data_IF_839591844686
#
_entry.id   IF_839591844686
#
_cell.length_a   1.000
_cell.length_b   1.000
_cell.length_c   1.000
_cell.angle_alpha   90.00
_cell.angle_beta   90.00
_cell.angle_gamma   90.00
#
_symmetry.space_group_name_H-M   'P 1'
#
loop_
_entity.id
_entity.type
_entity.pdbx_description
1 polymer ?
#
# COMPACT_ATOMS: atom_id res chain seq x y z
N UNK A 1 -68.86 4.30 -14.48
CA UNK A 1 -68.08 2.90 -14.92
C UNK A 1 -67.30 3.12 -15.78
N UNK A 2 -65.70 2.89 -15.52
CA UNK A 2 -64.55 3.08 -16.47
C UNK A 2 -63.77 3.80 -15.81
N UNK A 3 -63.05 3.34 -14.79
CA UNK A 3 -61.88 3.99 -14.18
C UNK A 3 -60.77 3.89 -15.20
N UNK A 4 -60.03 5.26 -15.52
CA UNK A 4 -58.46 5.52 -16.03
C UNK A 4 -57.43 4.76 -15.27
N UNK A 5 -56.49 3.78 -15.53
CA UNK A 5 -55.24 3.16 -15.19
C UNK A 5 -54.44 4.41 -16.19
N UNK A 6 -53.37 4.60 -14.98
CA UNK A 6 -52.24 4.95 -15.49
C UNK A 6 -50.97 3.66 -15.72
N UNK A 7 -50.78 3.92 -17.23
CA UNK A 7 -49.59 3.00 -17.41
C UNK A 7 -48.36 3.37 -17.01
N UNK A 8 -47.56 3.26 -16.41
CA UNK A 8 -46.09 3.03 -16.21
C UNK A 8 -45.42 3.19 -17.61
N UNK A 9 -44.51 3.05 -18.15
CA UNK A 9 -43.71 3.40 -19.10
C UNK A 9 -42.06 3.56 -18.37
N UNK A 10 -41.48 2.09 -17.54
CA UNK A 10 -40.23 1.88 -16.85
C UNK A 10 -39.45 1.52 -18.01
N UNK A 11 -38.78 1.90 -18.61
CA UNK A 11 -37.80 1.90 -19.94
C UNK A 11 -36.48 1.91 -18.98
N UNK A 12 -36.15 0.45 -18.63
CA UNK A 12 -35.22 -0.27 -17.93
C UNK A 12 -33.88 -0.05 -18.71
N UNK A 13 -32.96 0.85 -18.32
CA UNK A 13 -31.42 0.26 -18.92
C UNK A 13 -30.63 0.02 -17.57
N UNK A 14 -30.66 -1.28 -17.97
CA UNK A 14 -30.06 -2.01 -16.83
C UNK A 14 -28.69 -2.70 -18.29
N UNK A 15 -27.70 -2.49 -18.06
CA UNK A 15 -26.65 -3.52 -18.19
C UNK A 15 -24.94 -3.06 -18.19
N UNK A 16 -25.08 -2.20 -18.16
CA UNK A 16 -23.14 -1.52 -18.07
C UNK A 16 -22.52 -1.31 -16.74
N UNK A 17 -23.34 -1.07 -15.54
CA UNK A 17 -22.99 -0.71 -14.41
C UNK A 17 -22.40 -1.50 -13.07
N UNK A 18 -23.38 -2.52 -13.43
CA UNK A 18 -23.42 -3.62 -12.27
C UNK A 18 -22.00 -4.25 -12.23
N UNK A 19 -21.01 -4.42 -13.13
CA UNK A 19 -19.85 -5.04 -12.91
C UNK A 19 -18.61 -3.97 -11.99
N UNK A 20 -18.35 -3.22 -12.37
CA UNK A 20 -17.61 -1.49 -11.97
C UNK A 20 -18.60 -1.57 -10.52
N UNK A 21 -19.34 -1.32 -10.26
CA UNK A 21 -20.11 -1.21 -8.41
C UNK A 21 -18.96 -2.44 -7.90
N UNK A 22 -19.68 -3.75 -8.37
CA UNK A 22 -18.51 -4.84 -7.54
C UNK A 22 -17.38 -4.80 -6.91
N UNK A 23 -16.67 -4.25 -8.21
CA UNK A 23 -15.07 -4.61 -7.87
C UNK A 23 -14.92 -3.29 -7.21
N UNK A 24 -15.13 -2.21 -7.45
CA UNK A 24 -15.06 -0.85 -6.32
C UNK A 24 -15.52 -1.50 -4.90
N UNK A 25 -16.82 -1.70 -4.35
CA UNK A 25 -17.07 -2.56 -3.40
C UNK A 25 -16.02 -3.51 -2.46
N UNK A 26 -15.68 -4.45 -3.34
CA UNK A 26 -14.42 -5.23 -2.54
C UNK A 26 -13.32 -5.01 -2.80
N UNK A 27 -12.82 -4.05 -3.50
CA UNK A 27 -11.66 -3.42 -3.16
C UNK A 27 -11.60 -2.45 -2.06
N UNK A 28 -12.85 -1.63 -2.30
CA UNK A 28 -13.08 -1.12 -0.74
C UNK A 28 -13.01 -1.48 1.21
N UNK A 29 -13.15 -2.60 0.55
CA UNK A 29 -13.47 -3.66 1.76
C UNK A 29 -12.27 -4.17 2.04
N UNK A 30 -11.47 -4.37 1.33
CA UNK A 30 -9.97 -5.02 0.91
C UNK A 30 -8.67 -3.99 1.77
N UNK A 31 -8.99 -2.56 1.19
CA UNK A 31 -8.21 -1.26 1.79
C UNK A 31 -8.76 -0.70 3.17
N UNK A 32 -9.95 -1.31 3.27
CA UNK A 32 -10.72 -0.99 5.24
C UNK A 32 -9.09 -1.24 6.04
N UNK A 33 -8.91 -0.08 6.67
CA UNK A 33 -8.33 -0.37 8.14
C UNK A 33 -9.19 -0.89 9.22
N UNK A 34 -8.62 -2.38 10.52
CA UNK A 34 -9.04 -2.83 11.01
C UNK A 34 -9.71 -1.67 12.47
N UNK A 35 -8.47 -0.93 12.59
CA UNK A 35 -8.71 0.20 13.48
C UNK A 35 -9.63 1.46 13.66
N UNK A 36 -9.18 2.25 12.55
CA UNK A 36 -10.29 3.22 12.52
C UNK A 36 -11.41 3.07 12.24
N UNK A 37 -11.90 1.43 11.04
CA UNK A 37 -13.13 1.23 10.53
C UNK A 37 -13.16 2.03 9.20
N UNK A 38 -12.14 2.58 8.54
CA UNK A 38 -12.24 3.06 7.21
C UNK A 38 -10.98 3.21 6.07
N UNK A 39 -11.29 3.63 5.15
CA UNK A 39 -9.63 3.60 4.04
C UNK A 39 -8.26 3.61 4.63
N UNK A 40 -7.69 2.55 3.99
CA UNK A 40 -5.91 2.79 5.05
C UNK A 40 -5.34 4.25 4.19
N UNK A 41 -4.69 4.83 5.43
CA UNK A 41 -4.11 5.86 4.76
C UNK A 41 -2.68 5.26 5.31
N UNK A 42 -1.78 5.54 4.12
CA UNK A 42 -0.17 4.84 4.57
C UNK A 42 0.01 3.23 4.75
N UNK A 43 -0.78 2.21 4.25
CA UNK A 43 -0.92 0.78 4.52
C UNK A 43 0.71 0.53 4.78
N UNK A 44 0.70 -0.30 6.18
CA UNK A 44 2.04 -0.74 6.69
C UNK A 44 1.68 -2.44 7.06
N UNK A 45 2.49 -3.45 6.79
CA UNK A 45 1.84 -4.34 7.49
C UNK A 45 2.86 -4.94 8.76
N UNK A 46 1.91 -5.49 9.49
CA UNK A 46 2.65 -6.19 10.68
C UNK A 46 3.37 -7.58 10.37
N UNK A 47 4.40 -8.33 10.85
CA UNK A 47 5.14 -9.47 10.41
C UNK A 47 3.75 -11.21 10.29
N UNK A 48 2.66 -10.33 10.62
CA UNK A 48 1.44 -10.99 10.23
C UNK A 48 0.96 -11.17 9.09
N UNK A 49 1.45 -9.76 7.87
CA UNK A 49 0.81 -9.63 6.97
C UNK A 49 -0.18 -8.98 6.94
N UNK A 50 -1.23 -8.78 8.09
CA UNK A 50 -1.98 -7.75 8.34
C UNK A 50 -1.47 -6.10 8.12
N UNK A 51 -2.43 -5.74 7.21
CA UNK A 51 -1.96 -4.11 7.04
C UNK A 51 -3.02 -3.02 8.03
N UNK A 52 -2.56 -1.98 8.62
CA UNK A 52 -3.26 -1.10 8.83
C UNK A 52 -2.61 0.18 8.59
N UNK A 53 -3.54 1.39 9.05
CA UNK A 53 -2.48 2.88 8.44
C UNK A 53 -1.43 2.67 9.86
N UNK A 54 -0.52 3.45 8.99
CA UNK A 54 1.00 3.72 9.99
C UNK A 54 0.36 4.39 11.08
N UNK A 55 -0.14 5.53 11.37
CA UNK A 55 -0.70 5.86 12.23
C UNK A 55 -1.19 5.43 13.34
N UNK A 56 -2.39 4.45 13.16
CA UNK A 56 -3.06 3.48 13.57
C UNK A 56 -2.37 2.64 14.39
N UNK A 57 -1.18 2.03 14.09
CA UNK A 57 -0.85 1.46 14.69
C UNK A 57 0.76 1.31 15.29
N UNK A 58 1.35 2.74 15.21
CA UNK A 58 1.96 3.66 16.05
C UNK A 58 1.29 4.02 17.47
N UNK A 59 0.06 4.55 17.43
CA UNK A 59 -1.13 4.76 18.36
C UNK A 59 -1.78 3.76 19.42
N UNK A 60 -1.93 2.42 18.76
CA UNK A 60 -2.14 1.05 19.04
C UNK A 60 -1.09 0.72 19.76
N UNK A 61 0.23 0.69 19.19
CA UNK A 61 1.26 0.33 19.99
C UNK A 61 1.37 1.17 21.23
N UNK A 62 1.36 2.70 21.30
CA UNK A 62 1.82 3.59 22.36
C UNK A 62 0.93 3.17 23.77
N UNK A 63 -0.67 3.10 22.87
CA UNK A 63 -1.77 2.74 24.19
C UNK A 63 -1.52 1.49 24.80
N UNK A 64 -1.03 0.49 24.20
CA UNK A 64 -0.77 -0.86 24.80
C UNK A 64 0.25 -0.82 25.86
N UNK A 65 1.15 0.21 25.75
CA UNK A 65 2.82 -0.05 26.19
C UNK A 65 2.60 1.03 27.51
N UNK A 66 1.10 1.52 27.56
CA UNK A 66 1.07 1.82 28.94
C UNK A 66 0.98 1.07 30.20
N UNK A 67 0.66 -0.05 30.03
CA UNK A 67 0.34 -0.97 30.70
C UNK A 67 1.75 -1.63 31.61
N UNK A 68 1.86 -1.70 32.88
CA UNK A 68 3.27 -1.62 33.52
C UNK A 68 4.13 -3.10 34.00
N UNK A 69 3.83 -4.04 32.35
CA UNK A 69 4.84 -4.40 31.98
C UNK A 69 5.94 -4.68 31.34
N UNK A 70 7.19 -4.79 31.63
CA UNK A 70 8.29 -4.65 31.39
C UNK A 70 9.00 -5.32 29.65
N UNK A 71 7.60 -5.76 29.51
CA UNK A 71 7.64 -6.25 28.21
C UNK A 71 7.14 -5.63 26.83
N UNK A 72 7.87 -4.99 25.71
CA UNK A 72 7.08 -4.03 24.86
C UNK A 72 6.13 -5.05 23.53
N UNK A 73 5.56 -5.00 23.63
CA UNK A 73 4.58 -5.92 22.67
C UNK A 73 3.46 -5.88 22.21
N UNK A 74 2.81 -5.78 21.10
CA UNK A 74 1.32 -5.60 20.24
C UNK A 74 0.95 -6.69 20.12
N UNK A 75 -0.28 -7.41 19.83
CA UNK A 75 -1.22 -7.88 18.97
C UNK A 75 -2.23 -7.89 18.12
N UNK A 76 -1.59 -8.31 16.98
CA UNK A 76 -2.48 -7.82 15.91
C UNK A 76 -3.81 -8.12 15.83
N UNK A 77 -4.87 -6.92 15.45
CA UNK A 77 -6.30 -6.69 15.52
C UNK A 77 -6.87 -7.61 14.89
N UNK A 78 -6.39 -8.45 14.13
CA UNK A 78 -7.05 -9.55 13.03
C UNK A 78 -6.52 -10.84 13.92
N UNK A 79 -5.73 -11.02 13.49
CA UNK A 79 -5.24 -12.61 14.04
C UNK A 79 -4.42 -12.82 15.39
N UNK A 80 -4.68 -11.66 16.28
CA UNK A 80 -3.96 -11.55 17.58
C UNK A 80 -2.20 -11.88 18.01
N UNK A 81 -1.75 -12.33 16.72
CA UNK A 81 -0.42 -12.91 16.75
C UNK A 81 0.55 -11.63 17.29
N UNK A 82 1.15 -11.79 18.37
CA UNK A 82 2.06 -11.19 18.89
C UNK A 82 3.66 -10.97 18.27
N UNK A 83 3.65 -9.48 18.30
CA UNK A 83 4.84 -8.81 17.85
C UNK A 83 5.71 -8.30 18.89
N UNK A 84 6.96 -8.86 19.54
CA UNK A 84 7.52 -8.25 20.59
C UNK A 84 8.74 -6.76 19.62
N UNK A 85 8.79 -6.21 20.54
CA UNK A 85 9.76 -5.01 19.87
C UNK A 85 10.98 -4.82 20.82
N UNK A 86 11.66 -4.04 20.78
CA UNK A 86 12.69 -3.41 21.97
C UNK A 86 12.85 -2.20 22.53
N UNK A 87 12.01 -1.50 21.47
CA UNK A 87 11.72 0.28 21.94
C UNK A 87 10.33 0.80 20.84
N UNK A 88 10.08 1.87 21.12
CA UNK A 88 8.62 2.36 20.36
C UNK A 88 10.01 2.63 18.67
N UNK A 89 11.22 3.24 18.66
CA UNK A 89 11.54 3.40 17.47
C UNK A 89 11.91 2.23 16.68
N UNK A 90 12.32 1.14 17.74
CA UNK A 90 12.60 -0.52 17.10
C UNK A 90 11.23 -0.89 15.86
N UNK A 91 10.32 -0.80 16.97
CA UNK A 91 8.56 -0.60 16.76
C UNK A 91 8.75 -0.36 14.86
N UNK A 92 8.76 1.16 14.89
CA UNK A 92 8.60 1.87 13.89
C UNK A 92 9.51 1.63 12.56
N UNK A 93 10.66 1.25 12.77
CA UNK A 93 11.64 0.63 11.75
C UNK A 93 11.62 -0.62 11.41
N UNK A 94 10.60 -1.14 12.13
CA UNK A 94 10.53 -2.50 11.15
C UNK A 94 8.87 -2.99 10.54
N UNK A 95 8.33 -1.79 10.97
CA UNK A 95 7.20 -1.83 9.94
C UNK A 95 6.85 -1.60 8.13
N UNK A 96 6.72 -2.54 7.56
CA UNK A 96 7.20 -2.78 6.05
C UNK A 96 6.00 -1.66 5.39
N UNK A 97 5.94 -0.63 4.72
CA UNK A 97 4.95 -0.03 3.89
C UNK A 97 4.34 -1.62 2.66
N UNK A 98 2.94 -1.43 3.04
CA UNK A 98 2.31 -2.35 1.52
C UNK A 98 2.66 -1.68 0.49
N UNK A 99 3.37 -1.59 -0.46
CA UNK A 99 3.27 -0.69 -1.75
C UNK A 99 2.15 -1.07 -2.70
N UNK A 100 1.46 -2.49 -2.65
CA UNK A 100 0.46 -3.23 -3.44
C UNK A 100 -0.50 -1.99 -2.88
N UNK A 101 -1.32 -2.34 -1.85
CA UNK A 101 -2.13 -1.46 -0.98
C UNK A 101 -2.20 0.50 -1.25
N UNK A 102 -0.88 0.49 -1.32
CA UNK A 102 -0.69 2.10 -1.15
C UNK A 102 -1.43 2.62 -2.20
N UNK A 103 -0.54 1.97 -3.67
CA UNK A 103 -1.11 2.20 -5.39
C UNK A 103 -2.43 1.78 -4.90
N UNK A 104 -3.27 1.18 -4.58
CA UNK A 104 -4.64 0.61 -4.98
C UNK A 104 -5.57 1.94 -4.28
N UNK A 105 -4.97 2.64 -2.71
CA UNK A 105 -5.54 3.84 -2.51
C UNK A 105 -5.65 4.83 -3.26
N UNK A 106 -4.54 5.00 -3.97
CA UNK A 106 -4.36 6.29 -4.58
C UNK A 106 -4.73 6.08 -6.06
N UNK A 107 -5.12 5.39 -6.65
CA UNK A 107 -5.61 4.86 -7.82
C UNK A 107 -7.11 4.89 -7.74
N UNK A 108 -7.83 4.40 -6.34
CA UNK A 108 -9.10 4.90 -6.15
C UNK A 108 -9.40 6.33 -5.63
N UNK A 109 -8.34 7.01 -4.95
CA UNK A 109 -8.68 8.44 -4.89
C UNK A 109 -8.41 9.22 -6.56
N UNK A 110 -7.70 8.65 -7.63
CA UNK A 110 -7.24 9.46 -8.75
C UNK A 110 -8.90 9.35 -9.55
N UNK A 111 -9.82 8.41 -9.52
CA UNK A 111 -11.01 8.14 -10.02
C UNK A 111 -11.78 9.20 -9.73
N UNK A 112 -12.22 9.56 -8.54
CA UNK A 112 -13.01 10.64 -8.20
C UNK A 112 -12.42 12.12 -8.92
N UNK A 113 -10.81 12.29 -8.88
CA UNK A 113 -10.53 13.60 -9.43
C UNK A 113 -10.51 13.96 -11.05
N UNK A 114 -11.33 13.36 -11.92
CA UNK A 114 -11.36 13.75 -12.87
C UNK A 114 -12.46 14.10 -13.72
N UNK A 115 -12.85 15.72 -12.70
CA UNK A 115 -13.61 16.40 -13.17
C UNK A 115 -13.00 18.04 -13.26
N UNK A 116 -11.86 18.68 -12.41
CA UNK A 116 -11.04 19.49 -12.52
C UNK A 116 -9.92 19.68 -12.55
N UNK A 117 -8.92 20.18 -13.50
CA UNK A 117 -7.38 20.81 -12.71
C UNK A 117 -6.34 19.52 -12.71
N UNK A 118 -6.07 19.06 -14.09
CA UNK A 118 -4.65 18.78 -14.04
C UNK A 118 -3.91 19.72 -14.49
N UNK A 119 -3.00 20.16 -13.06
CA UNK A 119 -1.34 20.84 -13.47
C UNK A 119 -1.23 21.10 -11.92
N UNK A 120 -0.83 20.35 -10.84
CA UNK A 120 0.21 20.72 -9.48
C UNK A 120 0.48 19.51 -9.64
N UNK A 121 0.24 18.29 -9.17
CA UNK A 121 0.46 16.84 -8.31
C UNK A 121 1.94 16.55 -9.43
N UNK A 122 3.15 17.12 -8.64
CA UNK A 122 4.29 16.40 -9.38
C UNK A 122 5.19 15.93 -8.18
N UNK A 123 5.32 14.53 -7.67
CA UNK A 123 6.38 13.92 -7.11
C UNK A 123 6.51 13.75 -5.84
N UNK A 124 5.20 12.53 -4.56
CA UNK A 124 5.73 12.35 -4.15
C UNK A 124 5.19 10.69 -4.06
N UNK A 125 4.94 10.13 -5.12
CA UNK A 125 4.12 9.01 -5.20
C UNK A 125 5.56 7.77 -5.49
N UNK A 126 6.73 8.03 -5.17
CA UNK A 126 7.63 6.76 -5.07
C UNK A 126 8.64 6.77 -3.98
N UNK A 127 8.64 7.25 -2.61
CA UNK A 127 9.33 7.60 -1.84
C UNK A 127 8.51 6.90 -0.63
N UNK A 128 9.57 5.66 0.27
CA UNK A 128 9.30 4.99 1.09
C UNK A 128 9.89 5.00 2.09
N UNK A 129 9.65 5.00 3.52
CA UNK A 129 10.71 5.21 4.78
C UNK A 129 10.78 3.65 5.18
N UNK A 130 11.95 3.33 4.43
CA UNK A 130 12.15 1.83 5.19
C UNK A 130 13.72 1.35 5.33
N UNK A 131 13.63 0.04 5.54
CA UNK A 131 15.70 -0.51 5.53
C UNK A 131 16.02 -0.25 4.23
N UNK A 132 16.97 -0.40 3.99
CA UNK A 132 17.37 -0.18 2.34
C UNK A 132 17.96 -1.99 2.28
N UNK A 133 17.29 -2.51 1.10
CA UNK A 133 17.54 -4.01 1.14
C UNK A 133 19.40 -4.62 1.03
N UNK A 134 20.59 -3.15 0.53
CA UNK A 134 21.56 -3.53 0.35
C UNK A 134 22.50 -3.15 1.76
N UNK A 135 22.36 -1.56 2.12
CA UNK A 135 22.91 -1.23 3.15
C UNK A 135 22.30 -1.21 4.30
N UNK A 136 20.78 -1.96 4.47
CA UNK A 136 19.95 -1.77 5.67
C UNK A 136 19.58 -0.44 6.82
N UNK A 137 20.16 0.52 5.93
CA UNK A 137 19.73 1.59 6.56
C UNK A 137 18.53 2.43 6.18
N UNK A 138 17.79 3.00 7.48
CA UNK A 138 16.47 3.29 7.43
C UNK A 138 16.48 4.79 6.65
N UNK A 139 16.21 4.83 5.52
CA UNK A 139 16.23 6.11 4.58
C UNK A 139 14.97 6.28 3.93
N UNK A 140 14.82 6.60 3.33
CA UNK A 140 13.84 6.96 1.94
C UNK A 140 14.02 6.64 0.81
N UNK A 141 13.41 5.64 0.47
CA UNK A 141 13.40 4.67 -0.58
C UNK A 141 13.07 4.84 -1.77
N UNK A 142 12.71 3.69 -2.66
CA UNK A 142 12.99 3.56 -4.17
C UNK A 142 12.56 2.30 -3.95
N UNK A 143 11.36 1.68 -4.87
CA UNK A 143 11.24 0.57 -5.26
C UNK A 143 11.90 0.10 -6.69
N UNK A 144 12.35 -1.17 -6.91
CA UNK A 144 13.18 -1.24 -7.86
C UNK A 144 12.35 -2.01 -8.71
N UNK A 145 11.85 -1.40 -10.21
CA UNK A 145 10.97 -1.89 -11.23
C UNK A 145 11.86 -3.12 -10.99
N UNK A 146 12.26 -3.85 -11.45
CA UNK A 146 13.29 -5.01 -11.93
C UNK A 146 12.95 -6.01 -10.97
N UNK A 147 13.74 -5.72 -9.79
CA UNK A 147 13.59 -6.76 -8.49
C UNK A 147 12.83 -6.56 -7.44
N UNK A 148 11.66 -5.24 -7.21
CA UNK A 148 11.09 -4.99 -6.03
C UNK A 148 11.50 -4.56 -4.73
N UNK A 149 12.94 -4.55 -5.06
CA UNK A 149 13.80 -4.38 -3.75
C UNK A 149 13.57 -3.20 -3.49
N UNK A 150 13.69 -2.54 -2.67
CA UNK A 150 13.39 -1.05 -1.63
C UNK A 150 14.91 -0.65 -1.19
N UNK A 151 15.33 0.16 -2.11
CA UNK A 151 16.78 0.73 -1.79
C UNK A 151 16.86 2.03 -2.09
N UNK A 152 17.86 2.79 -1.26
CA UNK A 152 18.34 4.16 -1.33
C UNK A 152 18.75 4.67 -2.52
N UNK A 153 18.88 5.46 -3.15
CA UNK A 153 19.35 6.52 -4.17
C UNK A 153 20.34 5.78 -4.50
N UNK A 154 21.34 5.76 -3.78
CA UNK A 154 23.08 5.39 -3.76
C UNK A 154 22.57 4.14 -4.42
N UNK A 155 22.43 2.85 -3.68
CA UNK A 155 22.33 1.52 -3.45
C UNK A 155 21.65 1.00 -4.87
N UNK A 156 20.08 1.98 -5.38
CA UNK A 156 19.54 1.78 -6.40
C UNK A 156 20.18 2.36 -7.81
N UNK A 157 21.03 3.16 -7.54
CA UNK A 157 21.83 3.57 -8.62
C UNK A 157 23.13 2.39 -9.16
N UNK A 158 23.55 1.48 -8.08
CA UNK A 158 24.72 0.76 -8.31
C UNK A 158 24.16 -0.64 -8.81
N UNK A 159 22.74 -0.82 -8.50
CA UNK A 159 22.30 -2.20 -8.34
C UNK A 159 21.84 -1.90 -10.18
N UNK A 160 21.27 -0.84 -10.43
CA UNK A 160 20.89 -0.62 -11.81
C UNK A 160 22.51 -0.73 -12.90
N UNK A 161 23.53 -0.11 -12.54
CA UNK A 161 24.43 -0.17 -13.24
C UNK A 161 24.88 -1.89 -13.04
N UNK A 162 25.02 -2.33 -12.23
CA UNK A 162 25.21 -4.22 -12.13
C UNK A 162 24.36 -4.88 -13.52
N UNK A 163 22.85 -4.70 -13.41
CA UNK A 163 22.27 -4.99 -13.89
C UNK A 163 22.54 -4.72 -15.58
N UNK A 164 22.87 -3.64 -15.93
CA UNK A 164 23.11 -3.18 -17.07
C UNK A 164 24.02 -3.79 -17.91
N UNK A 165 25.53 -4.11 -16.98
CA UNK A 165 26.34 -4.72 -17.29
C UNK A 165 26.19 -5.79 -17.34
N UNK A 166 25.87 -6.99 -16.59
CA UNK A 166 25.31 -8.24 -16.56
C UNK A 166 24.84 -8.55 -18.11
N UNK A 167 23.39 -7.52 -18.41
CA UNK A 167 22.82 -7.75 -19.69
C UNK A 167 23.51 -7.62 -20.78
N UNK A 168 24.52 -6.33 -20.84
CA UNK A 168 25.70 -5.86 -21.83
C UNK A 168 26.47 -7.55 -22.10
N UNK A 169 27.16 -8.21 -20.89
CA UNK A 169 27.92 -8.87 -21.21
C UNK A 169 27.44 -10.35 -21.89
N UNK A 170 25.71 -10.38 -21.18
CA UNK A 170 25.61 -11.87 -21.71
C UNK A 170 24.67 -11.70 -23.22
N UNK A 171 24.70 -10.29 -23.81
CA UNK A 171 24.83 -9.86 -25.27
C UNK A 171 25.59 -10.07 -25.83
N UNK A 172 26.80 -9.58 -25.80
CA UNK A 172 28.28 -9.69 -26.01
C UNK A 172 28.66 -11.27 -26.32
N UNK A 173 28.21 -11.88 -25.63
CA UNK A 173 28.96 -13.41 -25.65
C UNK A 173 27.61 -14.10 -26.45
N UNK A 174 26.36 -13.86 -26.93
CA UNK A 174 25.60 -14.24 -27.82
C UNK A 174 26.07 -14.08 -29.14
N UNK A 175 26.86 -12.39 -29.46
CA UNK A 175 26.92 -12.42 -30.58
C UNK A 175 28.70 -12.62 -31.09
N UNK A 176 29.12 -13.30 -30.29
CA UNK A 176 30.52 -14.35 -30.24
C UNK A 176 30.45 -15.10 -30.86
N UNK A 177 29.44 -16.08 -31.24
CA UNK A 177 28.84 -17.84 -31.84
C UNK A 177 28.38 -17.14 -32.89
#
# INVERSE_FOLDING_TARGET
>A
MASNYTNSDSTENITETSSSKKKDDFLNEILMCGIRLSRMSSPYCLPCAHSFCRSCLLDYAQNNNNTSTSINFILCPYCKYQFNFRSFEHFESILIINPVLKQLCEALDTSKINSDQQQQQSQSNGLYRARCHTCCLLKMLKICKHCYFMLCDTCRRTHLLDIHRESKIQLDLLESH
#
